data_IF_488912340820
#
_entry.id   IF_488912340820
#
_cell.length_a   1.000
_cell.length_b   1.000
_cell.length_c   1.000
_cell.angle_alpha   90.00
_cell.angle_beta   90.00
_cell.angle_gamma   90.00
#
_symmetry.space_group_name_H-M   'P 1'
#
loop_
_entity.id
_entity.type
_entity.pdbx_description
1 polymer ?
#
# COMPACT_ATOMS: atom_id res chain seq x y z
N UNK A 1 -13.34 3.51 7.32
CA UNK A 1 -12.85 5.15 7.43
C UNK A 1 -13.51 5.71 7.14
N UNK A 2 -14.54 6.18 6.45
CA UNK A 2 -15.40 7.59 6.14
C UNK A 2 -16.25 7.41 7.21
N UNK A 3 -17.21 6.45 7.28
CA UNK A 3 -17.93 6.52 8.77
C UNK A 3 -17.46 7.01 9.73
N UNK A 4 -16.16 6.17 10.10
CA UNK A 4 -15.46 7.31 11.33
C UNK A 4 -15.55 8.59 11.43
N UNK A 5 -15.21 8.93 10.32
CA UNK A 5 -15.12 10.18 9.79
C UNK A 5 -16.39 11.31 9.54
N UNK A 6 -17.52 10.22 9.70
CA UNK A 6 -18.53 10.67 10.10
C UNK A 6 -19.54 11.35 8.54
N UNK A 7 -18.52 11.23 7.63
CA UNK A 7 -18.65 11.76 6.37
C UNK A 7 -19.79 10.62 5.28
N UNK A 8 -19.88 9.23 5.58
CA UNK A 8 -20.46 7.64 5.01
C UNK A 8 -21.12 8.20 3.98
N UNK A 9 -22.26 8.85 4.27
CA UNK A 9 -23.63 8.54 2.88
C UNK A 9 -22.95 9.59 1.83
N UNK A 10 -22.16 10.66 2.11
CA UNK A 10 -21.73 11.46 1.58
C UNK A 10 -20.96 11.39 0.24
N UNK A 11 -19.85 10.27 1.08
CA UNK A 11 -19.19 9.54 -0.14
C UNK A 11 -19.28 8.89 -0.79
N UNK A 12 -20.64 7.80 -0.78
CA UNK A 12 -21.37 6.95 -1.46
C UNK A 12 -21.73 7.57 -2.57
N UNK A 13 -21.93 8.82 -2.55
CA UNK A 13 -22.54 9.63 -3.90
C UNK A 13 -21.40 10.10 -4.88
N UNK A 14 -20.18 10.15 -4.47
CA UNK A 14 -18.71 10.68 -4.75
C UNK A 14 -17.63 9.56 -5.00
N UNK A 15 -17.70 8.51 -4.50
CA UNK A 15 -16.91 7.62 -4.65
C UNK A 15 -16.64 7.09 -5.79
N UNK A 16 -15.47 6.85 -6.50
CA UNK A 16 -15.24 6.45 -8.24
C UNK A 16 -14.71 5.01 -7.69
N UNK A 17 -14.97 3.73 -7.85
CA UNK A 17 -14.50 2.65 -7.22
C UNK A 17 -13.88 2.67 -9.02
N UNK A 18 -12.52 1.79 -8.70
CA UNK A 18 -11.31 1.01 -9.74
C UNK A 18 -11.42 -0.46 -9.70
N UNK A 19 -11.88 -0.96 -10.57
CA UNK A 19 -11.32 -2.69 -10.27
C UNK A 19 -10.07 -3.04 -10.33
N UNK A 20 -8.68 -2.23 -10.54
CA UNK A 20 -7.41 -2.27 -10.11
C UNK A 20 -6.79 -1.64 -9.35
N UNK A 21 -5.86 -1.79 -8.37
CA UNK A 21 -5.38 -0.92 -7.38
C UNK A 21 -4.36 0.21 -8.04
N UNK A 22 -3.78 -0.28 -9.13
CA UNK A 22 -3.05 0.98 -9.86
C UNK A 22 -4.17 2.05 -10.75
N UNK A 23 -5.23 1.52 -10.77
CA UNK A 23 -5.94 2.41 -11.48
C UNK A 23 -6.19 3.54 -10.69
N UNK A 24 -6.34 3.68 -9.38
CA UNK A 24 -6.50 4.64 -8.13
C UNK A 24 -5.98 5.96 -8.76
N UNK A 25 -4.42 4.97 -8.18
CA UNK A 25 -3.61 6.73 -9.06
C UNK A 25 -3.64 6.82 -10.13
N UNK A 26 -3.93 6.49 -11.31
CA UNK A 26 -4.07 6.78 -12.69
C UNK A 26 -4.96 7.54 -12.70
N UNK A 27 -6.50 7.32 -12.22
CA UNK A 27 -7.91 8.28 -11.81
C UNK A 27 -6.96 9.50 -11.94
N UNK A 28 -6.31 9.91 -10.49
CA UNK A 28 -6.31 11.14 -9.99
C UNK A 28 -5.23 11.36 -10.88
N UNK A 29 -4.23 10.88 -11.39
CA UNK A 29 -3.39 11.95 -12.62
C UNK A 29 -4.26 11.89 -13.68
N UNK A 30 -4.87 11.76 -14.29
CA UNK A 30 -5.79 11.65 -15.46
C UNK A 30 -7.16 12.91 -15.17
N UNK A 31 -7.26 13.26 -13.81
CA UNK A 31 -8.03 14.38 -13.29
C UNK A 31 -9.81 13.86 -13.04
N UNK A 32 -9.76 12.45 -13.44
CA UNK A 32 -11.24 12.02 -13.09
C UNK A 32 -11.96 11.73 -11.79
N UNK A 33 -10.58 11.64 -10.35
CA UNK A 33 -10.91 12.52 -9.12
C UNK A 33 -9.65 12.93 -8.55
N UNK A 34 -10.21 13.92 -7.54
CA UNK A 34 -9.30 14.77 -7.65
C UNK A 34 -8.46 14.09 -5.97
N UNK A 35 -8.83 13.18 -5.25
CA UNK A 35 -8.20 12.28 -4.17
C UNK A 35 -8.08 10.63 -4.74
N UNK A 36 -7.22 10.29 -4.31
CA UNK A 36 -7.14 8.67 -4.34
C UNK A 36 -7.22 7.96 -3.00
N UNK A 37 -7.73 7.07 -2.64
CA UNK A 37 -7.61 6.09 -1.40
C UNK A 37 -7.48 4.78 -1.08
N UNK A 38 -6.12 4.55 -1.02
CA UNK A 38 -5.25 3.34 -1.21
C UNK A 38 -3.93 3.32 -0.54
N UNK A 39 -3.79 1.92 -0.02
CA UNK A 39 -2.16 2.04 0.26
C UNK A 39 -0.96 2.91 -0.24
N UNK A 40 0.06 3.22 0.52
CA UNK A 40 0.66 4.15 -0.17
C UNK A 40 1.92 3.70 -1.26
N UNK A 41 2.10 2.63 -1.32
CA UNK A 41 2.65 1.97 -2.07
C UNK A 41 2.14 1.40 -3.10
N UNK A 42 0.90 1.49 -3.79
CA UNK A 42 0.42 1.06 -4.76
C UNK A 42 0.29 2.71 -5.51
N UNK A 43 -0.18 3.76 -4.47
CA UNK A 43 -0.41 4.99 -4.84
C UNK A 43 1.04 6.18 -5.85
N UNK A 44 2.85 5.20 -5.04
CA UNK A 44 3.83 5.67 -5.46
C UNK A 44 3.62 5.82 -7.30
N UNK A 45 2.74 6.72 -8.17
CA UNK A 45 2.77 6.82 -9.51
C UNK A 45 3.14 8.16 -10.11
N UNK A 46 3.42 8.36 -11.40
CA UNK A 46 3.69 9.19 -12.17
C UNK A 46 2.28 10.48 -11.92
N UNK A 47 2.84 11.20 -11.76
CA UNK A 47 1.90 12.63 -12.03
C UNK A 47 0.68 12.73 -11.26
N UNK A 48 0.59 12.10 -9.84
CA UNK A 48 0.22 12.02 -8.58
C UNK A 48 1.00 12.38 -7.56
N UNK A 49 0.53 13.70 -6.39
CA UNK A 49 1.71 13.83 -5.22
C UNK A 49 0.49 12.58 -4.06
N UNK A 50 1.67 12.52 -3.16
CA UNK A 50 1.23 11.81 -1.74
C UNK A 50 1.30 12.90 -1.11
N UNK A 51 -0.15 12.99 -0.47
CA UNK A 51 -0.73 13.77 0.65
C UNK A 51 -0.72 13.43 2.11
N UNK A 52 -0.42 12.34 2.16
CA UNK A 52 0.32 11.83 3.42
C UNK A 52 -0.75 10.79 3.89
N UNK A 53 -0.19 9.75 5.50
CA UNK A 53 -1.15 8.59 5.72
C UNK A 53 -2.32 9.43 6.52
N UNK A 54 -3.24 8.34 6.60
CA UNK A 54 -4.57 9.04 7.40
C UNK A 54 -3.44 9.00 9.46
N UNK A 55 -4.74 10.12 9.96
CA UNK A 55 -4.15 9.74 11.41
C UNK A 55 -4.67 8.96 11.77
N UNK A 56 -3.25 8.33 13.27
CA UNK A 56 -3.43 6.80 13.50
C UNK A 56 -4.60 6.31 13.83
N UNK A 57 -5.57 7.05 14.15
CA UNK A 57 -7.01 6.37 14.77
C UNK A 57 -7.10 5.96 13.57
N UNK A 58 -7.37 6.60 12.26
CA UNK A 58 -7.97 6.19 10.89
C UNK A 58 -7.29 5.07 10.34
N UNK A 59 -5.61 5.34 10.61
CA UNK A 59 -5.36 4.45 9.86
C UNK A 59 -5.43 2.74 9.70
N UNK A 60 -5.28 2.44 8.77
CA UNK A 60 -5.51 0.81 8.91
C UNK A 60 -4.21 -0.01 7.93
N UNK A 61 -3.16 -0.25 9.41
CA UNK A 61 -1.72 -0.74 9.00
C UNK A 61 -1.93 -2.52 7.96
N UNK A 62 -1.24 -2.70 6.91
CA UNK A 62 -1.36 -3.96 6.14
C UNK A 62 0.06 -4.09 6.65
N UNK A 63 -0.34 -6.00 7.36
CA UNK A 63 1.17 -6.10 7.54
C UNK A 63 1.39 -7.44 6.27
N UNK A 64 2.33 -7.37 5.75
CA UNK A 64 3.28 -8.39 4.04
C UNK A 64 3.80 -9.12 5.27
N UNK A 65 4.02 -10.36 4.96
CA UNK A 65 4.64 -11.37 6.10
C UNK A 65 5.28 -12.53 4.89
N UNK A 66 6.60 -12.97 5.06
CA UNK A 66 7.48 -13.67 4.63
C UNK A 66 7.48 -15.18 5.32
N UNK A 67 7.26 -16.29 4.67
CA UNK A 67 7.62 -17.49 5.41
C UNK A 67 8.29 -18.82 4.32
N UNK A 68 8.56 -19.45 4.79
CA UNK A 68 9.06 -20.95 3.83
C UNK A 68 7.65 -22.13 3.52
N UNK A 69 7.50 -22.24 2.50
CA UNK A 69 6.63 -23.45 2.72
C UNK A 69 7.03 -24.45 3.01
N UNK A 70 5.95 -25.53 3.93
CA UNK A 70 6.33 -26.09 4.99
C UNK A 70 6.81 -27.56 3.76
N UNK A 71 6.15 -27.65 2.62
CA UNK A 71 7.10 -28.99 1.60
C UNK A 71 8.33 -28.31 0.68
N UNK A 72 9.24 -27.13 0.74
CA UNK A 72 10.08 -26.61 0.12
C UNK A 72 11.26 -27.14 0.07
N UNK A 73 11.38 -27.80 -1.40
CA UNK A 73 12.85 -28.28 -1.65
C UNK A 73 13.88 -27.88 -1.37
N UNK A 74 13.73 -26.34 -1.47
CA UNK A 74 14.78 -24.93 -0.97
C UNK A 74 14.80 -24.14 0.47
N UNK A 75 14.19 -24.71 1.50
CA UNK A 75 13.93 -24.58 2.47
C UNK A 75 15.09 -23.35 2.87
N UNK A 76 16.08 -23.69 2.73
CA UNK A 76 17.63 -22.98 2.81
C UNK A 76 17.97 -21.85 2.07
N UNK A 77 17.53 -21.59 0.77
CA UNK A 77 17.44 -21.07 -0.29
C UNK A 77 16.37 -19.81 0.10
N UNK A 78 15.32 -20.38 0.59
CA UNK A 78 14.21 -19.63 0.87
C UNK A 78 14.18 -19.08 2.08
N UNK A 79 14.72 -19.53 3.21
CA UNK A 79 15.21 -18.84 4.41
C UNK A 79 16.02 -17.94 4.35
N UNK A 80 17.28 -18.10 3.48
CA UNK A 80 18.17 -16.93 3.29
C UNK A 80 17.68 -15.40 2.29
N UNK A 81 17.01 -15.91 1.42
CA UNK A 81 16.14 -14.61 0.86
C UNK A 81 15.21 -13.84 1.50
N UNK A 82 14.24 -14.91 2.57
CA UNK A 82 13.73 -13.70 4.12
C UNK A 82 14.82 -13.26 4.57
N UNK A 83 15.50 -14.05 4.80
CA UNK A 83 16.70 -12.83 5.50
C UNK A 83 17.37 -11.76 5.29
N UNK A 84 17.50 -11.92 3.64
CA UNK A 84 17.86 -10.94 3.12
C UNK A 84 16.89 -9.69 2.52
N UNK A 85 15.46 -9.75 3.15
CA UNK A 85 14.69 -8.72 3.16
C UNK A 85 14.58 -8.10 4.01
N UNK A 86 15.13 -8.42 5.48
CA UNK A 86 15.64 -7.22 6.40
C UNK A 86 16.59 -6.73 6.35
N UNK A 87 17.81 -7.12 5.51
CA UNK A 87 18.89 -6.10 5.46
C UNK A 87 18.46 -5.29 4.91
N UNK A 88 19.79 -3.90 5.48
CA UNK A 88 19.32 -2.75 4.98
C UNK A 88 19.39 -2.10 4.19
N UNK A 89 19.42 -3.24 2.90
CA UNK A 89 19.78 -2.96 1.31
C UNK A 89 18.24 -2.98 1.07
N UNK A 90 17.43 -3.96 1.83
CA UNK A 90 16.12 -4.61 1.29
C UNK A 90 15.35 -3.89 1.70
N UNK A 91 15.58 -2.87 3.16
CA UNK A 91 14.80 -1.72 4.03
C UNK A 91 14.79 -0.71 3.50
N UNK A 92 15.76 -0.01 2.67
CA UNK A 92 16.21 0.93 1.62
C UNK A 92 15.25 1.28 0.49
N UNK A 93 15.09 -0.49 -0.22
CA UNK A 93 13.91 -0.37 -1.38
C UNK A 93 12.88 -0.29 -0.82
N UNK A 94 12.16 -1.11 0.03
CA UNK A 94 10.86 -0.88 1.02
C UNK A 94 10.18 0.47 1.53
N UNK A 95 11.26 0.85 1.93
CA UNK A 95 11.02 2.20 2.46
C UNK A 95 10.63 3.69 1.13
N UNK A 96 11.62 3.39 0.47
CA UNK A 96 12.03 4.11 -0.82
C UNK A 96 9.96 3.58 -1.74
N UNK A 97 9.52 2.71 -1.47
CA UNK A 97 8.52 2.37 -2.10
C UNK A 97 7.28 2.33 -1.23
N UNK A 98 7.54 3.25 -0.05
CA UNK A 98 6.14 3.57 0.59
C UNK A 98 6.00 2.62 1.94
N UNK A 99 7.27 1.66 1.85
CA UNK A 99 6.35 0.83 3.27
C UNK A 99 7.21 1.26 4.21
N UNK A 100 6.68 0.72 5.31
CA UNK A 100 7.73 0.13 6.33
C UNK A 100 8.11 -1.36 6.76
N UNK A 101 9.54 -1.06 6.89
CA UNK A 101 10.44 -2.80 6.87
C UNK A 101 10.23 -2.91 8.45
N UNK A 102 10.43 -4.16 8.44
CA UNK A 102 10.00 -5.30 9.74
C UNK A 102 11.86 -5.60 9.80
#
# INVERSE_FOLDING_TARGET
MFERLGIGETMKAKTIIQTAPAQIAQAVARGDAELGVFVINVLIAPGVEIAGPFPAELQQELAFTAAVAANSREAAAARAFIDYLTSPAAAAVIKAKGMNPG
#
